data_IF_806696790502
#
_entry.id   IF_806696790502
#
_cell.length_a   1.000
_cell.length_b   1.000
_cell.length_c   1.000
_cell.angle_alpha   90.00
_cell.angle_beta   90.00
_cell.angle_gamma   90.00
#
_symmetry.space_group_name_H-M   'P 1'
#
loop_
_entity.id
_entity.type
_entity.pdbx_description
1 polymer ?
#
# COMPACT_ATOMS: atom_id res chain seq x y z
N UNK A 1 19.16 31.68 13.95
CA UNK A 1 20.03 31.63 12.47
C UNK A 1 19.46 30.11 12.67
N UNK A 2 18.67 28.94 12.21
CA UNK A 2 18.25 27.84 11.59
C UNK A 2 17.06 28.01 10.81
N UNK A 3 17.49 28.07 9.93
CA UNK A 3 16.66 28.03 8.61
C UNK A 3 15.40 27.03 8.77
N UNK A 4 14.65 27.33 9.00
CA UNK A 4 12.68 26.77 7.77
C UNK A 4 13.46 25.38 7.08
N UNK A 5 13.74 24.42 7.61
CA UNK A 5 13.46 23.23 6.84
C UNK A 5 11.68 22.06 6.68
N UNK A 6 11.03 23.07 6.70
CA UNK A 6 9.67 22.27 6.49
C UNK A 6 8.50 23.18 5.88
N UNK A 7 8.52 24.20 5.13
CA UNK A 7 7.51 25.12 4.49
C UNK A 7 7.58 25.10 3.34
N UNK A 8 7.32 23.89 2.60
CA UNK A 8 6.89 23.39 1.88
C UNK A 8 6.08 22.01 1.59
N UNK A 9 5.25 21.17 1.87
CA UNK A 9 4.41 20.36 1.81
C UNK A 9 3.67 20.41 0.60
N UNK A 10 3.53 20.05 -0.28
CA UNK A 10 2.15 20.14 -1.12
C UNK A 10 1.77 18.57 -0.79
N UNK A 11 0.71 18.53 -0.50
CA UNK A 11 -0.09 17.57 0.38
C UNK A 11 -1.31 17.70 0.87
N UNK A 12 -1.19 18.98 1.80
CA UNK A 12 -2.51 19.15 2.56
C UNK A 12 -4.05 19.60 2.07
N UNK A 13 -4.35 18.51 1.30
CA UNK A 13 -5.88 18.68 1.06
C UNK A 13 -6.75 17.74 2.07
N UNK A 14 -7.67 18.63 2.58
CA UNK A 14 -8.42 17.09 3.90
C UNK A 14 -8.43 16.17 2.96
N UNK A 15 -8.40 15.00 4.24
CA UNK A 15 -8.99 13.68 3.99
C UNK A 15 -10.35 13.45 2.92
N UNK A 16 -9.99 13.43 1.73
CA UNK A 16 -11.24 12.66 1.37
C UNK A 16 -10.94 11.02 1.14
N UNK A 17 -9.91 10.41 1.73
CA UNK A 17 -9.83 9.39 1.84
C UNK A 17 -10.91 8.21 1.74
N UNK A 18 -10.56 7.56 1.01
CA UNK A 18 -12.26 6.57 0.52
C UNK A 18 -11.94 5.86 2.04
N UNK A 19 -13.11 6.10 3.24
CA UNK A 19 -12.90 4.82 4.14
C UNK A 19 -13.54 3.77 4.25
N UNK A 20 -12.67 2.97 3.93
CA UNK A 20 -13.13 1.31 3.42
C UNK A 20 -13.43 1.05 5.43
N UNK A 21 -15.17 2.03 5.52
CA UNK A 21 -15.76 1.68 6.65
C UNK A 21 -16.07 0.19 6.75
N UNK A 22 -16.06 -0.44 5.76
CA UNK A 22 -15.91 -2.28 6.42
C UNK A 22 -14.75 -2.84 6.59
N UNK A 23 -13.75 -2.35 6.68
CA UNK A 23 -11.81 -2.80 6.75
C UNK A 23 -11.30 -2.25 8.32
N UNK A 24 -12.11 -1.22 8.63
CA UNK A 24 -11.54 -0.99 9.65
C UNK A 24 -10.34 0.14 10.14
N UNK A 25 -10.27 0.18 8.22
CA UNK A 25 -8.85 1.20 8.38
C UNK A 25 -8.71 2.23 6.90
N UNK A 26 -8.19 3.58 7.04
CA UNK A 26 -8.20 4.22 6.10
C UNK A 26 -7.22 3.82 5.31
N UNK A 27 -7.57 4.27 3.88
CA UNK A 27 -6.41 4.18 2.72
C UNK A 27 -6.58 5.42 2.05
N UNK A 28 -5.25 6.26 1.74
CA UNK A 28 -5.28 7.22 0.98
C UNK A 28 -4.20 7.18 -0.41
N UNK A 29 -4.48 7.61 -1.17
CA UNK A 29 -3.44 7.43 -2.60
C UNK A 29 -3.42 8.94 -2.57
N UNK A 30 -1.79 9.48 -2.63
CA UNK A 30 -1.69 10.78 -3.15
C UNK A 30 -1.21 10.68 -4.44
N UNK A 31 -1.14 11.83 -4.70
CA UNK A 31 -1.08 12.19 -6.62
C UNK A 31 0.21 11.54 -7.15
N UNK A 32 0.98 10.33 -6.48
CA UNK A 32 1.84 9.68 -7.42
C UNK A 32 1.19 8.01 -7.11
N UNK A 33 0.33 7.97 -6.66
CA UNK A 33 -0.90 6.39 -6.32
C UNK A 33 -0.04 5.98 -4.73
N UNK A 34 0.95 6.47 -4.02
CA UNK A 34 1.27 5.90 -2.98
C UNK A 34 0.33 5.53 -1.97
N UNK A 35 0.63 4.16 -1.74
CA UNK A 35 -1.15 4.02 -0.40
C UNK A 35 0.08 4.49 1.26
N UNK A 36 -1.04 5.64 1.55
CA UNK A 36 -0.94 5.73 3.12
C UNK A 36 -1.96 5.08 3.85
N UNK A 37 -1.48 4.73 4.91
CA UNK A 37 -2.21 3.50 5.70
C UNK A 37 -2.82 3.93 7.07
N UNK A 38 -3.80 3.98 7.40
CA UNK A 38 -3.81 4.40 8.84
C UNK A 38 -4.94 3.28 9.68
N UNK A 39 -4.71 2.96 10.82
CA UNK A 39 -5.33 2.18 11.51
C UNK A 39 -5.06 2.05 12.90
N UNK A 40 -6.37 1.46 13.94
CA UNK A 40 -6.06 1.55 15.16
C UNK A 40 -5.26 0.73 16.25
N UNK A 41 -5.12 -0.44 15.00
CA UNK A 41 -4.26 -1.81 15.75
C UNK A 41 -3.14 -2.14 15.03
N UNK A 42 -2.61 -3.09 15.07
CA UNK A 42 -1.47 -3.47 14.09
C UNK A 42 -1.88 -4.57 13.09
N UNK A 43 -2.98 -5.25 13.29
CA UNK A 43 -3.14 -6.31 12.61
C UNK A 43 -4.39 -6.11 11.33
N UNK A 44 -5.00 -4.94 11.86
CA UNK A 44 -5.81 -4.30 10.68
C UNK A 44 -4.65 -3.96 10.02
N UNK A 45 -3.78 -2.83 10.36
CA UNK A 45 -2.93 -2.37 9.84
C UNK A 45 -2.22 -3.02 8.19
N UNK A 46 -1.90 -4.47 9.22
CA UNK A 46 -1.41 -5.28 7.81
C UNK A 46 -2.29 -6.00 7.11
N UNK A 47 -3.59 -6.01 7.29
CA UNK A 47 -4.61 -6.18 6.36
C UNK A 47 -5.03 -5.40 5.60
N UNK A 48 -5.17 -4.06 5.73
CA UNK A 48 -5.17 -2.69 5.09
C UNK A 48 -3.29 -2.83 3.72
N UNK A 49 -2.19 -3.07 4.29
CA UNK A 49 -1.21 -2.94 4.20
C UNK A 49 -1.46 -4.22 2.59
N UNK A 50 -1.76 -5.50 2.86
CA UNK A 50 -1.63 -6.60 2.44
C UNK A 50 -3.05 -6.17 1.30
N UNK A 51 -4.10 -5.55 1.67
CA UNK A 51 -5.32 -4.85 0.55
C UNK A 51 -4.36 -4.30 -0.24
N UNK A 52 -3.80 -3.10 0.23
CA UNK A 52 -3.04 -1.83 -1.02
C UNK A 52 -2.17 -2.81 -1.98
N UNK A 53 -1.45 -3.85 -1.53
CA UNK A 53 -0.25 -4.64 -2.03
C UNK A 53 -1.01 -5.11 -3.07
N UNK A 54 -1.42 -6.17 -2.74
CA UNK A 54 -2.51 -6.61 -4.07
C UNK A 54 -2.74 -6.04 -5.04
N UNK A 55 -3.65 -4.93 -4.47
CA UNK A 55 -4.12 -4.19 -6.10
C UNK A 55 -2.78 -3.80 -6.97
N UNK A 56 -1.65 -2.84 -6.28
CA UNK A 56 -0.56 -2.49 -6.60
C UNK A 56 0.16 -3.85 -7.39
N UNK A 57 0.35 -4.80 -6.73
CA UNK A 57 1.79 -5.67 -7.12
C UNK A 57 0.93 -6.92 -7.64
N UNK A 58 -0.02 -7.70 -7.50
CA UNK A 58 -0.92 -8.60 -7.50
C UNK A 58 0.33 -9.76 -8.63
N UNK A 59 0.50 -9.41 -9.47
CA UNK A 59 1.63 -10.21 -9.94
C UNK A 59 2.83 -10.41 -9.87
N UNK A 60 3.53 -9.12 -8.89
CA UNK A 60 4.86 -9.50 -8.35
C UNK A 60 4.67 -10.59 -7.52
N UNK A 61 3.77 -10.45 -6.39
CA UNK A 61 3.36 -11.68 -5.23
C UNK A 61 3.48 -12.68 -5.67
N UNK A 62 2.57 -13.05 -6.69
CA UNK A 62 1.77 -14.25 -7.33
C UNK A 62 3.51 -14.65 -8.31
N UNK A 63 4.16 -13.66 -8.84
CA UNK A 63 5.42 -14.71 -9.50
C UNK A 63 6.61 -14.92 -8.03
N UNK A 64 6.35 -14.14 -7.25
CA UNK A 64 6.94 -14.90 -5.52
C UNK A 64 7.01 -16.13 -5.24
N UNK A 65 5.03 -15.68 -4.90
CA UNK A 65 4.65 -16.82 -4.48
C UNK A 65 5.40 -18.49 -5.26
N UNK A 66 5.26 -18.35 -6.66
CA UNK A 66 5.87 -19.19 -7.40
C UNK A 66 6.88 -19.70 -7.32
N UNK A 67 7.88 -18.78 -7.17
CA UNK A 67 9.59 -18.92 -6.74
C UNK A 67 9.70 -19.68 -5.36
N UNK A 68 8.59 -19.28 -4.39
CA UNK A 68 9.33 -19.76 -3.29
C UNK A 68 8.41 -20.89 -3.17
N UNK A 69 7.59 -21.15 -3.62
CA UNK A 69 7.21 -23.36 -4.06
C UNK A 69 7.70 -23.83 -5.36
N UNK A 70 9.05 -23.77 -5.97
CA UNK A 70 9.12 -24.10 -6.73
C UNK A 70 8.11 -24.32 -7.69
N UNK A 71 7.29 -23.47 -8.39
CA UNK A 71 6.27 -23.91 -9.35
C UNK A 71 6.22 -22.93 -10.79
N UNK A 72 7.50 -21.71 -10.87
CA UNK A 72 7.39 -20.83 -11.60
C UNK A 72 7.40 -21.61 -13.25
N UNK A 73 8.26 -22.76 -13.37
CA UNK A 73 8.10 -23.09 -14.48
C UNK A 73 6.32 -23.53 -15.13
N UNK A 74 5.68 -23.59 -14.62
CA UNK A 74 4.55 -23.78 -14.51
C UNK A 74 3.93 -22.50 -15.51
N UNK A 75 4.26 -21.37 -15.08
CA UNK A 75 3.94 -19.85 -15.95
C UNK A 75 5.14 -19.18 -16.69
N UNK A 76 6.15 -19.39 -16.60
CA UNK A 76 6.96 -19.03 -17.16
C UNK A 76 7.67 -19.90 -18.11
N UNK A 77 7.38 -21.19 -18.43
CA UNK A 77 7.94 -22.21 -19.38
C UNK A 77 9.41 -22.88 -18.97
N UNK A 78 9.87 -24.06 -19.89
CA UNK A 78 11.11 -24.43 -19.62
C UNK A 78 12.11 -23.88 -20.03
#
# INVERSE_FOLDING_TARGET
MTADVDSERPGERPDRGARDVSGGYELFRDDWGIPHLRAADAHTLARAQGHATALDRAWQLETERHRVLGTSASHLGA
#
